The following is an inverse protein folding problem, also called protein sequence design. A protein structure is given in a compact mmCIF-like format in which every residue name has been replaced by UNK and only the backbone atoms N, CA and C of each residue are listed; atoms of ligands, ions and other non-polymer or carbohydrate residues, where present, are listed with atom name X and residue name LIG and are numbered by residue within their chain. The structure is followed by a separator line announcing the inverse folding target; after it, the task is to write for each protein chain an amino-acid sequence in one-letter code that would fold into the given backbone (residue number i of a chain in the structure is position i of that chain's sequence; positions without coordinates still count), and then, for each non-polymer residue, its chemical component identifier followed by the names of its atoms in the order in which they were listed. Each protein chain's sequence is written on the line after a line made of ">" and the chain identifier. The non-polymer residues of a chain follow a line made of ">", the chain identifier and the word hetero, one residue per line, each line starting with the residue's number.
data_IF_087236606868
#
_entry.id   IF_087236606868
#
_cell.length_a   1.000
_cell.length_b   1.000
_cell.length_c   1.000
_cell.angle_alpha   90.00
_cell.angle_beta   90.00
_cell.angle_gamma   90.00
#
_symmetry.space_group_name_H-M   'P 1'
#
loop_
_entity.id
_entity.type
_entity.pdbx_description
1 polymer ?
#
# COMPACT_ATOMS: atom_id res chain seq x y z
N UNK A 1 -1.35 15.82 0.11
CA UNK A 1 -1.44 14.88 -0.33
C UNK A 1 -0.65 15.20 -1.28
N UNK A 2 0.01 14.32 -2.38
CA UNK A 2 0.50 14.85 -3.51
C UNK A 2 0.26 13.96 -4.99
N UNK A 3 -0.42 14.71 -5.54
CA UNK A 3 -1.21 14.29 -6.92
C UNK A 3 -0.40 13.82 -8.00
N UNK A 4 0.67 15.81 -7.76
CA UNK A 4 1.64 15.52 -9.88
C UNK A 4 2.62 16.15 -9.05
N UNK A 5 3.43 16.36 -10.32
CA UNK A 5 4.63 17.28 -10.22
C UNK A 5 4.14 18.50 -10.23
N UNK A 6 3.24 19.70 -10.34
CA UNK A 6 3.18 20.52 -9.84
C UNK A 6 3.42 21.46 -9.53
N UNK A 7 3.09 23.11 -8.41
CA UNK A 7 3.73 23.66 -7.62
C UNK A 7 3.06 23.05 -6.09
N UNK A 8 3.65 22.50 -5.10
CA UNK A 8 2.74 22.22 -3.90
C UNK A 8 2.43 20.61 -4.02
N UNK A 9 2.98 20.03 -5.48
CA UNK A 9 2.55 18.64 -5.53
C UNK A 9 0.86 18.86 -6.15
N UNK A 10 0.78 19.91 -6.69
CA UNK A 10 -0.73 19.86 -6.98
C UNK A 10 -1.97 19.81 -5.50
N UNK A 11 -1.43 19.37 -4.27
CA UNK A 11 -2.50 19.78 -3.24
C UNK A 11 -3.02 21.21 -2.79
N UNK A 12 -2.38 22.73 -3.30
CA UNK A 12 -2.71 23.51 -2.97
C UNK A 12 -2.29 24.77 -4.42
N UNK A 13 -2.98 25.52 -4.67
CA UNK A 13 -2.04 27.05 -5.06
C UNK A 13 -1.95 28.09 -4.00
N UNK A 14 -1.98 27.46 -2.72
CA UNK A 14 -1.56 28.53 -1.76
C UNK A 14 -0.21 27.76 -1.25
N UNK A 15 0.52 28.51 -0.38
CA UNK A 15 1.74 27.84 0.26
C UNK A 15 0.92 26.79 1.74
N UNK A 16 1.49 25.33 1.77
CA UNK A 16 0.53 24.35 2.78
C UNK A 16 1.51 25.24 3.88
N UNK A 17 0.83 24.65 4.99
CA UNK A 17 1.70 24.44 6.21
C UNK A 17 2.80 24.12 7.12
N UNK A 18 2.77 22.47 5.89
CA UNK A 18 3.64 21.52 6.02
C UNK A 18 4.66 21.46 4.50
N UNK A 19 5.54 21.88 4.36
CA UNK A 19 6.27 21.68 2.87
C UNK A 19 6.33 20.27 2.90
N UNK A 20 5.90 20.59 1.40
CA UNK A 20 6.66 18.71 0.29
C UNK A 20 7.79 18.54 0.59
N UNK A 21 8.24 17.41 0.80
CA UNK A 21 9.56 16.86 0.68
C UNK A 21 9.87 16.09 -0.44
N UNK A 22 11.38 16.56 -1.01
CA UNK A 22 11.33 16.28 -2.53
C UNK A 22 11.15 14.17 -2.75
N UNK A 23 11.51 13.72 -1.93
CA UNK A 23 10.86 12.53 -1.90
C UNK A 23 9.57 11.90 -2.47
N UNK A 24 8.69 12.91 -1.66
CA UNK A 24 7.30 12.78 -1.60
C UNK A 24 6.62 13.06 -2.77
N UNK A 25 7.06 14.30 -3.58
CA UNK A 25 7.23 15.10 -4.27
C UNK A 25 7.07 14.17 -5.55
N UNK A 26 8.30 13.62 -5.67
CA UNK A 26 8.61 12.65 -6.79
C UNK A 26 7.70 10.86 -6.35
N UNK A 27 7.28 10.43 -6.03
CA UNK A 27 6.51 9.33 -5.72
C UNK A 27 4.60 10.04 -5.76
N UNK A 28 4.53 10.54 -6.47
CA UNK A 28 2.81 11.75 -6.54
C UNK A 28 1.83 10.81 -7.38
N UNK A 29 0.72 10.82 -6.96
CA UNK A 29 -0.26 10.28 -7.53
C UNK A 29 -0.32 9.78 -9.29
N UNK A 30 0.18 11.21 -10.14
CA UNK A 30 0.04 11.11 -10.99
C UNK A 30 1.31 9.87 -11.45
N UNK A 31 2.29 9.79 -11.42
CA UNK A 31 3.89 9.55 -11.43
C UNK A 31 2.97 8.02 -11.01
N UNK A 32 2.60 7.17 -9.80
CA UNK A 32 2.50 6.23 -9.73
C UNK A 32 1.23 5.83 -9.93
N UNK A 33 0.23 6.30 -10.80
CA UNK A 33 -0.49 5.67 -11.72
C UNK A 33 -0.08 5.27 -13.38
N UNK A 34 0.95 6.09 -13.75
CA UNK A 34 1.83 5.72 -15.18
C UNK A 34 2.08 4.79 -15.09
N UNK A 35 3.17 4.46 -13.38
CA UNK A 35 3.94 3.05 -13.28
C UNK A 35 3.19 1.84 -13.02
N UNK A 36 2.63 0.68 -13.79
CA UNK A 36 2.02 -0.87 -12.93
C UNK A 36 2.36 -1.41 -11.95
N UNK A 37 3.82 -1.05 -11.86
CA UNK A 37 4.65 -1.40 -10.78
C UNK A 37 4.42 -0.83 -9.43
N UNK A 38 3.72 0.42 -9.56
CA UNK A 38 3.62 1.55 -8.62
C UNK A 38 3.19 0.04 -7.21
N UNK A 39 3.40 0.95 -6.08
CA UNK A 39 2.67 0.85 -5.31
C UNK A 39 0.99 1.28 -5.43
N UNK A 40 0.67 2.21 -5.41
CA UNK A 40 -0.64 2.19 -5.59
C UNK A 40 -1.64 1.18 -6.86
N UNK A 41 -0.76 0.66 -8.05
CA UNK A 41 -1.46 -0.18 -8.96
C UNK A 41 -1.37 -1.90 -8.34
N UNK A 42 -0.55 -1.57 -7.47
CA UNK A 42 -0.35 -3.20 -6.20
C UNK A 42 -1.82 -3.15 -5.82
N UNK A 43 -1.68 -2.25 -5.04
CA UNK A 43 -2.46 -1.95 -3.80
C UNK A 43 -4.24 -2.26 -4.50
N UNK A 44 -4.59 -1.05 -5.70
CA UNK A 44 -5.32 -1.37 -6.86
C UNK A 44 -5.87 -2.95 -7.11
N UNK A 45 -4.67 -3.79 -7.10
CA UNK A 45 -4.56 -5.10 -7.63
C UNK A 45 -5.26 -5.98 -6.35
N UNK A 46 -4.67 -5.81 -5.49
CA UNK A 46 -5.47 -6.51 -4.47
C UNK A 46 -6.33 -6.57 -3.51
N UNK A 47 -6.64 -4.78 -3.72
CA UNK A 47 -8.55 -4.52 -3.54
C UNK A 47 -9.14 -5.41 -4.26
N UNK A 48 -8.87 -5.17 -5.96
CA UNK A 48 -9.40 -6.51 -6.37
C UNK A 48 -9.84 -7.80 -6.51
N UNK A 49 -8.75 -8.03 -5.88
CA UNK A 49 -8.33 -9.77 -5.49
C UNK A 49 -9.46 -9.63 -4.50
N UNK A 50 -9.25 -8.88 -3.56
CA UNK A 50 -10.14 -8.81 -1.94
C UNK A 50 -11.63 -9.05 -2.67
N UNK A 51 -12.08 -7.95 -3.15
CA UNK A 51 -13.49 -7.80 -3.82
C UNK A 51 -13.68 -9.25 -4.68
N UNK A 52 -13.18 -10.20 -5.11
CA UNK A 52 -13.46 -10.75 -5.66
C UNK A 52 -13.69 -12.36 -4.76
N UNK A 53 -13.05 -12.43 -3.91
CA UNK A 53 -13.06 -13.35 -2.74
C UNK A 53 -13.80 -13.26 -1.26
N UNK A 54 -14.98 -13.99 -1.36
CA UNK A 54 -15.88 -14.39 -0.25
C UNK A 54 -15.05 -14.26 1.09
N UNK A 55 -14.09 -15.44 1.27
CA UNK A 55 -13.20 -15.29 1.94
C UNK A 55 -12.70 -14.33 2.46
N UNK A 56 -12.18 -13.41 1.93
CA UNK A 56 -11.01 -12.83 2.23
C UNK A 56 -11.86 -11.27 2.11
N UNK A 57 -12.96 -11.06 2.34
CA UNK A 57 -14.17 -10.13 2.64
C UNK A 57 -14.99 -10.49 3.37
N UNK A 58 -15.72 -11.28 3.75
CA UNK A 58 -16.19 -11.87 5.13
C UNK A 58 -15.52 -12.98 6.38
N UNK A 59 -14.35 -13.37 5.91
CA UNK A 59 -13.53 -14.26 6.38
C UNK A 59 -13.89 -15.18 7.11
N UNK A 60 -12.70 -16.30 6.89
CA UNK A 60 -13.04 -17.86 6.53
C UNK A 60 -11.60 -18.41 7.46
N UNK A 61 -11.99 -19.86 7.59
CA UNK A 61 -10.86 -20.11 8.35
C UNK A 61 -9.24 -20.05 8.09
N UNK A 62 -8.39 -19.33 8.29
CA UNK A 62 -6.74 -19.31 7.70
C UNK A 62 -6.55 -20.51 8.28
N UNK A 63 -5.71 -20.95 7.21
CA UNK A 63 -5.02 -22.25 7.19
C UNK A 63 -3.67 -21.88 8.52
N UNK A 64 -3.60 -22.31 9.39
CA UNK A 64 -2.60 -21.86 10.48
C UNK A 64 -1.31 -22.32 9.21
N UNK A 65 -0.39 -20.98 9.26
CA UNK A 65 0.81 -21.29 9.17
C UNK A 65 1.56 -21.99 10.12
N UNK A 66 2.32 -23.07 9.67
CA UNK A 66 2.91 -24.00 10.77
C UNK A 66 3.91 -22.96 11.25
N UNK A 67 4.31 -22.88 12.35
CA UNK A 67 5.13 -21.68 12.56
C UNK A 67 6.58 -22.15 12.79
N UNK A 68 7.49 -22.01 11.82
CA UNK A 68 8.81 -22.51 11.73
C UNK A 68 9.77 -22.57 12.99
N UNK A 69 9.53 -21.69 14.18
CA UNK A 69 10.18 -21.64 14.84
C UNK A 69 9.99 -22.68 16.21
N UNK A 70 8.82 -23.19 16.28
CA UNK A 70 7.71 -23.90 17.72
C UNK A 70 8.95 -25.26 16.89
N UNK A 71 10.75 -25.94 16.92
CA UNK A 71 11.46 -26.74 17.71
C UNK A 71 11.82 -26.71 19.22
N UNK A 72 10.88 -26.60 20.00
CA UNK A 72 11.37 -27.06 20.89
C UNK A 72 11.53 -28.20 21.55
N UNK A 73 12.38 -29.02 21.70
CA UNK A 73 12.28 -30.65 22.14
C UNK A 73 12.18 -30.25 23.87
N UNK A 74 11.04 -31.33 24.07
CA UNK A 74 10.03 -31.88 25.22
C UNK A 74 11.29 -32.33 26.45
N UNK A 75 11.85 -31.44 27.36
CA UNK A 75 12.89 -31.87 28.08
C UNK A 75 12.34 -33.21 28.78
N UNK A 76 12.51 -34.14 28.83
CA UNK A 76 12.21 -35.55 30.23
C UNK A 76 12.45 -34.63 31.33
#
# INVERSE_FOLDING_TARGET
>A
MVWDGTAQAGFSTARPWLPVKPPQAARNVAAQEADPASVLNHYRKVLAFRRGSAALRAGGRMARCADPVRRVPARR
#
